data_IF_876878978576
#
_entry.id   IF_876878978576
#
_cell.length_a   1.000
_cell.length_b   1.000
_cell.length_c   1.000
_cell.angle_alpha   90.00
_cell.angle_beta   90.00
_cell.angle_gamma   90.00
#
_symmetry.space_group_name_H-M   'P 1'
#
loop_
_entity.id
_entity.type
_entity.pdbx_description
1 polymer ?
#
# COMPACT_ATOMS: atom_id res chain seq x y z
N UNK A 1 -0.20 61.40 -41.92
CA UNK A 1 0.86 60.17 -41.82
C UNK A 1 0.52 59.58 -41.32
N UNK A 2 0.40 58.39 -42.00
CA UNK A 2 -0.45 57.05 -41.09
C UNK A 2 0.79 55.78 -41.14
N UNK A 3 1.95 55.25 -40.88
CA UNK A 3 2.68 54.64 -41.23
C UNK A 3 1.64 53.35 -40.83
N UNK A 4 1.77 52.32 -42.37
CA UNK A 4 1.12 51.24 -42.49
C UNK A 4 1.96 50.11 -41.98
N UNK A 5 2.07 49.52 -40.81
CA UNK A 5 2.53 48.24 -40.55
C UNK A 5 2.55 47.41 -40.99
N UNK A 6 3.46 47.24 -41.71
CA UNK A 6 3.50 45.59 -42.66
C UNK A 6 3.31 44.42 -42.02
N UNK A 7 1.83 43.54 -42.66
CA UNK A 7 2.05 42.53 -42.03
C UNK A 7 2.45 41.11 -41.92
N UNK A 8 3.86 41.57 -43.03
CA UNK A 8 4.56 40.08 -42.98
C UNK A 8 5.69 40.12 -42.37
N UNK A 9 5.82 40.34 -40.60
CA UNK A 9 6.91 39.94 -39.61
C UNK A 9 6.60 39.14 -39.14
N UNK A 10 5.68 38.40 -39.23
CA UNK A 10 5.71 36.97 -38.22
C UNK A 10 6.63 36.16 -38.59
N UNK A 11 7.84 36.11 -37.92
CA UNK A 11 8.69 35.14 -38.19
C UNK A 11 8.58 34.37 -37.76
N UNK A 12 8.38 32.81 -38.55
CA UNK A 12 7.89 31.94 -37.96
C UNK A 12 8.50 31.29 -37.30
N UNK A 13 8.64 31.36 -36.10
CA UNK A 13 9.42 29.96 -35.15
C UNK A 13 8.97 28.82 -35.27
N UNK A 14 10.02 28.20 -36.09
CA UNK A 14 10.22 26.69 -36.59
C UNK A 14 10.21 25.95 -35.17
N UNK A 15 8.93 26.52 -34.47
CA UNK A 15 8.78 25.24 -33.45
C UNK A 15 8.61 23.97 -33.40
N UNK A 16 8.85 23.14 -33.04
CA UNK A 16 8.21 21.40 -33.37
C UNK A 16 6.98 21.39 -33.12
N UNK A 17 6.86 20.26 -34.09
CA UNK A 17 5.22 20.17 -34.54
C UNK A 17 4.58 19.86 -32.85
N UNK A 18 3.58 20.36 -32.32
CA UNK A 18 2.95 19.55 -31.25
C UNK A 18 3.22 17.59 -31.01
N UNK A 19 3.14 17.18 -32.49
CA UNK A 19 3.26 16.30 -32.69
C UNK A 19 4.32 15.12 -32.45
N UNK A 20 5.32 16.38 -33.12
CA UNK A 20 6.96 16.26 -33.05
C UNK A 20 7.22 15.86 -31.07
N UNK A 21 6.84 17.42 -30.60
CA UNK A 21 6.95 17.29 -29.16
C UNK A 21 6.46 16.22 -28.40
N UNK A 22 4.93 15.98 -28.55
CA UNK A 22 5.06 14.86 -27.72
C UNK A 22 5.58 13.33 -28.20
N UNK A 23 5.83 12.79 -29.64
CA UNK A 23 6.26 11.61 -29.59
C UNK A 23 7.63 11.75 -29.04
N UNK A 24 8.71 13.06 -28.91
CA UNK A 24 9.87 13.23 -28.03
C UNK A 24 10.03 12.85 -26.46
N UNK A 25 8.41 13.38 -25.86
CA UNK A 25 8.31 13.28 -24.39
C UNK A 25 7.80 11.50 -24.47
N UNK A 26 7.14 11.75 -25.16
CA UNK A 26 5.96 10.02 -24.70
C UNK A 26 6.42 8.65 -25.08
N UNK A 27 7.36 8.84 -26.41
CA UNK A 27 8.01 7.68 -26.41
C UNK A 27 9.35 7.23 -26.10
N UNK A 28 9.94 7.88 -25.26
CA UNK A 28 10.97 7.65 -24.20
C UNK A 28 10.84 7.34 -22.74
N UNK A 29 9.76 7.97 -22.81
CA UNK A 29 8.82 7.29 -21.36
C UNK A 29 8.43 6.00 -21.53
N UNK A 30 7.18 5.71 -22.72
CA UNK A 30 6.56 4.86 -22.24
C UNK A 30 8.02 3.82 -22.79
N UNK A 31 9.02 3.85 -23.61
CA UNK A 31 10.09 3.16 -23.97
C UNK A 31 10.28 2.45 -22.16
N UNK A 32 11.17 3.74 -21.76
CA UNK A 32 11.26 3.20 -20.34
C UNK A 32 10.72 2.54 -19.48
N UNK A 33 9.60 2.91 -19.19
CA UNK A 33 8.50 2.29 -18.68
C UNK A 33 8.17 0.20 -19.01
N UNK A 34 8.28 0.65 -20.20
CA UNK A 34 8.32 -1.11 -20.88
C UNK A 34 9.25 -2.13 -20.95
N UNK A 35 10.70 -1.44 -20.67
CA UNK A 35 11.83 -1.83 -20.68
C UNK A 35 12.31 -2.24 -19.08
N UNK A 36 11.59 -1.61 -18.14
CA UNK A 36 12.18 -1.73 -16.70
C UNK A 36 10.97 -2.01 -15.89
N UNK A 37 9.73 -1.86 -16.14
CA UNK A 37 8.64 -2.94 -15.69
C UNK A 37 8.19 -3.72 -16.74
N UNK A 38 7.90 -3.73 -17.80
CA UNK A 38 7.21 -5.04 -18.12
C UNK A 38 8.19 -6.12 -18.97
N UNK A 39 9.56 -5.82 -19.07
CA UNK A 39 10.50 -6.98 -19.54
C UNK A 39 10.91 -7.49 -18.63
N UNK A 40 11.26 -7.35 -17.11
CA UNK A 40 11.05 -7.95 -15.91
C UNK A 40 10.48 -8.86 -15.48
N UNK A 41 8.89 -8.19 -15.71
CA UNK A 41 7.83 -8.77 -15.50
C UNK A 41 8.33 -10.33 -16.45
N UNK A 42 8.16 -10.22 -17.76
CA UNK A 42 7.82 -11.19 -18.69
C UNK A 42 9.14 -12.22 -18.56
N UNK A 43 10.05 -11.93 -17.98
CA UNK A 43 11.70 -12.57 -18.23
C UNK A 43 11.22 -13.25 -16.60
N UNK A 44 10.91 -12.81 -15.34
CA UNK A 44 10.47 -13.47 -14.21
C UNK A 44 9.19 -14.69 -14.70
N UNK A 45 8.20 -14.35 -15.51
CA UNK A 45 7.34 -15.57 -16.09
C UNK A 45 7.87 -16.35 -16.81
N UNK A 46 9.05 -16.06 -17.80
CA UNK A 46 9.62 -17.46 -18.10
C UNK A 46 10.55 -18.29 -17.34
N UNK A 47 10.86 -17.87 -15.85
CA UNK A 47 11.80 -18.84 -15.09
C UNK A 47 10.61 -19.30 -14.40
N UNK A 48 9.26 -18.61 -14.27
CA UNK A 48 8.24 -19.56 -13.38
C UNK A 48 8.05 -20.59 -13.89
N UNK A 49 8.10 -21.18 -15.44
CA UNK A 49 8.52 -22.47 -16.23
C UNK A 49 9.33 -23.32 -16.30
N UNK A 50 10.32 -22.73 -15.32
CA UNK A 50 11.54 -23.31 -15.07
C UNK A 50 12.08 -24.05 -14.10
N UNK A 51 13.34 -24.88 -14.33
CA UNK A 51 13.60 -25.58 -12.77
C UNK A 51 14.89 -24.09 -12.22
N UNK A 52 14.76 -23.12 -12.92
CA UNK A 52 16.08 -22.44 -12.77
C UNK A 52 16.13 -21.86 -11.55
N UNK A 53 17.59 -22.39 -10.96
CA UNK A 53 18.19 -22.01 -9.90
C UNK A 53 19.55 -21.24 -9.97
N UNK A 54 19.39 -19.86 -9.36
CA UNK A 54 20.67 -18.69 -9.57
C UNK A 54 21.66 -19.20 -8.75
N UNK A 55 22.14 -20.36 -7.59
CA UNK A 55 23.10 -21.05 -7.46
C UNK A 55 23.48 -22.08 -8.06
N UNK A 56 23.45 -22.27 -9.26
CA UNK A 56 23.18 -23.52 -9.94
C UNK A 56 23.82 -23.25 -11.16
N UNK A 57 24.78 -24.13 -11.82
CA UNK A 57 25.68 -24.00 -13.07
C UNK A 57 24.55 -25.14 -13.57
N UNK A 58 23.69 -26.05 -13.33
CA UNK A 58 22.89 -26.74 -14.09
C UNK A 58 22.05 -26.29 -15.92
N UNK A 59 22.27 -26.92 -16.48
CA UNK A 59 21.14 -26.83 -17.60
C UNK A 59 20.13 -25.90 -17.15
N UNK A 60 19.51 -25.66 -17.57
CA UNK A 60 17.69 -24.48 -17.13
C UNK A 60 16.56 -25.32 -18.17
N UNK A 61 16.10 -26.49 -17.72
CA UNK A 61 15.24 -26.98 -17.96
C UNK A 61 13.65 -26.55 -17.86
N UNK A 62 12.98 -26.90 -18.92
CA UNK A 62 11.55 -26.14 -19.03
C UNK A 62 10.73 -27.36 -18.32
N UNK A 63 10.14 -27.24 -17.13
CA UNK A 63 9.17 -27.85 -16.23
C UNK A 63 8.16 -27.63 -16.40
N UNK A 64 7.16 -26.55 -17.41
CA UNK A 64 5.87 -26.09 -17.30
C UNK A 64 5.31 -25.26 -15.84
N UNK A 65 4.07 -25.94 -15.89
CA UNK A 65 3.32 -25.83 -14.72
C UNK A 65 4.01 -26.27 -13.83
N UNK A 66 4.48 -27.32 -13.28
CA UNK A 66 5.07 -27.76 -11.77
C UNK A 66 5.98 -26.80 -10.58
N UNK A 67 6.11 -25.84 -11.46
CA UNK A 67 6.67 -24.92 -10.36
C UNK A 67 5.03 -24.42 -9.38
N UNK A 68 4.27 -23.96 -9.98
CA UNK A 68 3.05 -23.71 -9.80
C UNK A 68 2.43 -24.64 -8.47
N UNK A 69 2.30 -26.24 -9.31
CA UNK A 69 1.47 -27.27 -8.79
C UNK A 69 2.33 -27.40 -7.23
N UNK A 70 3.73 -27.70 -7.26
CA UNK A 70 4.54 -27.66 -5.98
C UNK A 70 4.27 -26.68 -5.68
N UNK A 71 4.35 -25.22 -5.30
CA UNK A 71 3.78 -24.19 -4.12
C UNK A 71 2.16 -23.86 -3.81
N UNK A 72 1.14 -24.43 -4.60
CA UNK A 72 0.02 -25.27 -4.42
C UNK A 72 -0.13 -25.93 -3.56
N UNK A 73 0.53 -26.61 -3.93
CA UNK A 73 0.57 -28.30 -2.72
C UNK A 73 1.59 -27.99 -1.42
N UNK A 74 2.43 -26.88 -1.28
CA UNK A 74 2.71 -26.90 -0.40
C UNK A 74 2.07 -26.16 1.17
N UNK A 75 2.04 -26.76 2.25
CA UNK A 75 1.04 -26.40 3.08
C UNK A 75 1.66 -25.11 4.38
N UNK A 76 3.44 -24.85 3.65
CA UNK A 76 4.17 -23.66 4.21
C UNK A 76 3.62 -22.38 3.65
N UNK A 77 3.63 -22.67 2.48
CA UNK A 77 2.47 -21.19 1.57
C UNK A 77 1.26 -20.85 1.78
N UNK A 78 0.73 -21.58 2.14
CA UNK A 78 -0.48 -21.85 2.80
C UNK A 78 -0.69 -21.03 3.80
N UNK A 79 0.45 -21.08 5.16
CA UNK A 79 0.09 -21.02 6.52
C UNK A 79 0.57 -19.55 6.06
N UNK A 80 1.81 -18.73 5.31
CA UNK A 80 1.94 -17.77 5.08
C UNK A 80 1.05 -16.92 4.48
N UNK A 81 0.10 -17.50 3.45
CA UNK A 81 -0.83 -16.90 2.94
C UNK A 81 -1.89 -16.64 4.38
N UNK A 82 -2.04 -17.93 5.24
CA UNK A 82 -2.92 -17.06 6.21
C UNK A 82 -3.20 -16.18 7.17
N UNK A 83 -1.71 -16.07 7.37
CA UNK A 83 -0.53 -15.03 8.00
C UNK A 83 -0.63 -13.83 7.52
N UNK A 84 -0.37 -13.71 6.19
CA UNK A 84 -0.61 -12.57 5.14
C UNK A 84 -1.98 -11.98 5.53
N UNK A 85 -2.62 -12.60 5.13
CA UNK A 85 -4.35 -12.59 5.48
C UNK A 85 -5.11 -11.90 6.07
N UNK A 86 -4.49 -12.43 7.74
CA UNK A 86 -4.83 -11.90 8.95
C UNK A 86 -4.28 -11.12 9.62
N UNK A 87 -2.96 -10.48 8.87
CA UNK A 87 -2.26 -9.23 8.71
C UNK A 87 -2.66 -8.17 7.80
N UNK A 88 -3.11 -8.51 6.83
CA UNK A 88 -3.82 -7.37 6.07
C UNK A 88 -4.88 -6.80 6.61
N UNK A 89 -6.18 -7.89 7.11
CA UNK A 89 -7.35 -7.46 8.12
C UNK A 89 -6.83 -6.72 9.10
N UNK A 90 -6.30 -7.09 10.08
CA UNK A 90 -5.76 -6.49 11.25
C UNK A 90 -5.54 -4.84 11.12
N UNK A 91 -3.71 -5.18 10.11
CA UNK A 91 -3.54 -3.52 9.45
C UNK A 91 -4.64 -2.76 8.90
N UNK A 92 -5.21 -3.11 7.98
CA UNK A 92 -6.09 -2.45 7.51
C UNK A 92 -7.31 -1.84 7.92
N UNK A 93 -7.74 -2.45 9.06
CA UNK A 93 -8.67 -2.21 10.04
C UNK A 93 -8.24 -1.27 10.78
N UNK A 94 -7.57 -1.27 11.42
CA UNK A 94 -6.69 -0.59 12.66
C UNK A 94 -6.13 0.65 11.96
N UNK A 95 -6.06 0.78 10.75
CA UNK A 95 -5.83 1.86 10.41
C UNK A 95 -6.51 2.61 9.76
N UNK A 96 -8.02 2.19 9.63
CA UNK A 96 -9.01 3.04 9.16
C UNK A 96 -9.53 3.16 10.24
N UNK A 97 -9.93 2.75 11.36
CA UNK A 97 -10.01 3.14 12.69
C UNK A 97 -9.75 3.93 13.08
N UNK A 98 -7.99 4.61 13.26
CA UNK A 98 -7.50 5.23 13.86
C UNK A 98 -7.23 6.74 12.61
N UNK A 99 -6.95 6.06 11.26
CA UNK A 99 -7.07 7.58 10.52
C UNK A 99 -8.32 7.97 10.31
N UNK A 100 -9.60 7.32 10.16
CA UNK A 100 -10.63 8.09 9.92
C UNK A 100 -11.14 8.93 11.54
N UNK A 101 -10.77 8.28 12.38
CA UNK A 101 -10.93 8.65 13.35
C UNK A 101 -10.49 10.09 13.65
N UNK A 102 -8.51 10.35 13.28
CA UNK A 102 -8.17 11.37 13.34
C UNK A 102 -8.67 12.20 12.18
N UNK A 103 -9.16 11.89 10.98
CA UNK A 103 -9.57 12.67 10.30
C UNK A 103 -11.52 13.26 10.92
N UNK A 104 -11.82 12.60 11.93
CA UNK A 104 -13.42 13.31 12.12
C UNK A 104 -12.97 14.19 13.54
N UNK A 105 -11.69 14.03 13.92
CA UNK A 105 -11.34 15.15 14.76
C UNK A 105 -10.29 16.30 14.53
N UNK A 106 -10.03 16.42 13.04
CA UNK A 106 -9.52 17.10 12.46
C UNK A 106 -10.50 17.65 11.57
N UNK A 107 -11.48 17.27 11.29
CA UNK A 107 -12.23 18.06 10.24
C UNK A 107 -12.86 19.19 11.36
N UNK A 108 -12.91 19.59 12.33
CA UNK A 108 -12.99 20.60 12.70
C UNK A 108 -12.16 21.61 12.76
N UNK A 109 -12.61 22.64 12.97
CA UNK A 109 -11.70 24.14 13.41
C UNK A 109 -11.18 24.10 14.67
N UNK A 110 -10.31 23.90 14.40
CA UNK A 110 -9.00 23.18 15.92
C UNK A 110 -7.84 24.19 15.62
N UNK A 111 -7.51 25.36 16.33
CA UNK A 111 -6.28 26.25 16.41
C UNK A 111 -4.94 25.19 16.14
N UNK A 112 -4.21 25.86 15.67
CA UNK A 112 -2.58 25.24 14.79
C UNK A 112 -3.16 23.95 14.03
N UNK A 113 -4.27 23.78 13.64
CA UNK A 113 -4.34 22.34 12.51
C UNK A 113 -4.00 21.93 11.74
N UNK A 114 -3.01 22.61 11.23
CA UNK A 114 -1.67 22.93 10.11
C UNK A 114 -0.69 21.80 11.07
N UNK A 115 -0.25 22.28 11.84
CA UNK A 115 0.80 22.07 12.49
C UNK A 115 0.67 20.92 12.98
N UNK A 116 -0.39 20.26 13.74
CA UNK A 116 -1.10 19.41 14.20
C UNK A 116 -1.09 18.14 12.47
N UNK A 117 -1.73 18.63 11.60
CA UNK A 117 -1.93 17.61 10.34
C UNK A 117 -0.43 17.14 9.94
N UNK A 118 1.03 17.85 10.11
CA UNK A 118 2.01 18.07 9.67
C UNK A 118 3.00 17.02 10.39
N UNK A 119 2.35 16.95 12.08
CA UNK A 119 2.62 16.05 12.97
C UNK A 119 2.71 14.91 12.74
N UNK A 120 0.77 14.67 12.08
CA UNK A 120 0.71 13.49 12.45
C UNK A 120 0.87 12.82 10.66
N UNK A 121 1.51 13.18 9.89
CA UNK A 121 1.95 12.61 8.69
C UNK A 121 3.07 12.18 8.62
N UNK A 122 4.22 12.61 9.53
CA UNK A 122 5.52 12.69 9.73
C UNK A 122 5.78 10.81 9.57
N UNK A 123 4.97 9.91 10.18
CA UNK A 123 5.22 8.55 10.28
C UNK A 123 5.22 7.89 8.56
N UNK A 124 4.63 8.26 7.92
CA UNK A 124 4.37 7.70 6.81
C UNK A 124 5.62 7.93 5.66
N UNK A 125 6.26 9.27 5.99
CA UNK A 125 7.32 9.93 5.51
C UNK A 125 8.60 9.67 5.52
N UNK A 126 8.47 8.63 6.72
CA UNK A 126 9.59 7.91 7.06
C UNK A 126 9.90 6.39 6.56
N UNK A 127 11.37 5.94 5.79
CA UNK A 127 11.25 5.14 4.98
C UNK A 127 10.73 3.60 5.92
N UNK A 128 10.18 2.21 5.55
CA UNK A 128 9.82 1.51 5.72
C UNK A 128 10.46 0.60 7.23
N UNK A 129 12.04 0.47 6.60
CA UNK A 129 13.21 -0.07 7.51
C UNK A 129 13.57 0.64 8.19
N UNK A 130 13.32 2.13 8.51
CA UNK A 130 14.46 2.66 9.21
C UNK A 130 13.23 2.59 10.41
N UNK A 131 11.33 2.89 10.03
CA UNK A 131 10.57 2.62 11.02
C UNK A 131 10.72 1.21 11.62
N UNK A 132 10.84 0.16 10.60
CA UNK A 132 11.11 -1.30 11.87
C UNK A 132 11.97 -1.40 12.17
N UNK A 133 13.06 -0.59 12.22
CA UNK A 133 14.43 -0.52 13.54
C UNK A 133 13.71 0.38 14.48
N UNK A 134 13.30 1.58 14.24
CA UNK A 134 12.83 2.22 15.24
C UNK A 134 11.81 1.41 16.50
N UNK A 135 10.77 0.76 15.82
CA UNK A 135 10.17 0.21 16.63
C UNK A 135 10.83 -1.56 17.23
N UNK A 136 11.66 -1.83 16.66
CA UNK A 136 12.56 -2.76 17.05
C UNK A 136 12.83 -2.80 18.35
N UNK A 137 13.86 -1.31 18.82
CA UNK A 137 14.44 -0.72 19.64
C UNK A 137 13.25 -0.73 20.73
N UNK A 138 12.22 0.35 20.39
CA UNK A 138 10.75 0.45 20.98
C UNK A 138 10.18 -0.85 22.04
N UNK A 139 10.46 -2.19 21.13
CA UNK A 139 9.81 -3.27 21.53
C UNK A 139 10.80 -4.15 22.22
N UNK A 140 11.88 -3.67 22.52
CA UNK A 140 13.26 -4.72 23.19
C UNK A 140 12.87 -4.64 24.32
N UNK A 141 13.02 -6.73 24.82
CA UNK A 141 12.63 -6.85 25.93
C UNK A 141 13.51 -5.61 27.22
N UNK A 142 14.56 -5.58 26.91
CA UNK A 142 15.57 -5.12 28.18
C UNK A 142 15.80 -3.68 28.01
N UNK A 143 15.70 -2.54 27.11
CA UNK A 143 15.76 -1.25 26.97
C UNK A 143 14.87 -0.55 26.23
N UNK A 144 13.56 -1.67 26.27
CA UNK A 144 12.51 -0.99 24.97
C UNK A 144 11.73 -0.46 26.24
N UNK A 145 11.08 1.03 25.73
CA UNK A 145 10.37 1.74 26.28
C UNK A 145 8.92 1.15 26.62
N UNK A 146 8.26 0.26 25.49
CA UNK A 146 7.26 0.20 25.78
C UNK A 146 6.78 -0.73 26.96
N UNK A 147 8.01 -1.68 27.30
CA UNK A 147 7.73 -2.74 28.76
C UNK A 147 7.85 -2.07 29.47
N UNK A 148 8.63 -0.67 29.56
CA UNK A 148 9.18 -0.20 30.84
C UNK A 148 7.43 0.70 30.96
N UNK A 149 6.71 1.60 30.19
CA UNK A 149 6.06 2.39 30.07
C UNK A 149 4.50 1.49 30.48
N UNK A 150 4.54 0.41 30.09
CA UNK A 150 3.47 -0.06 30.76
C UNK A 150 3.44 -1.32 31.84
N UNK A 151 4.43 -1.13 32.47
CA UNK A 151 4.94 -2.32 33.54
C UNK A 151 4.93 -3.84 33.54
N UNK A 152 5.04 -3.98 32.18
CA UNK A 152 4.84 -5.54 31.77
C UNK A 152 5.95 -6.16 32.26
N UNK A 153 6.98 -5.97 32.48
CA UNK A 153 7.90 -6.98 32.85
C UNK A 153 9.20 -7.01 31.20
N UNK A 154 9.55 -7.82 31.20
CA UNK A 154 10.72 -8.21 29.84
C UNK A 154 10.04 -9.01 29.05
N UNK A 155 8.70 -8.59 28.50
CA UNK A 155 8.04 -9.32 27.83
C UNK A 155 8.49 -8.74 26.01
N UNK A 156 9.22 -10.35 25.79
CA UNK A 156 9.82 -10.56 24.35
C UNK A 156 9.17 -10.76 22.95
N UNK A 157 8.58 -9.04 22.54
CA UNK A 157 7.65 -9.33 21.40
C UNK A 157 7.55 -9.82 20.20
N UNK A 158 8.88 -9.61 19.91
CA UNK A 158 9.32 -9.93 18.91
C UNK A 158 10.25 -11.65 18.54
N UNK A 159 9.94 -12.59 19.32
CA UNK A 159 10.68 -13.47 19.54
C UNK A 159 9.25 -14.91 19.64
N UNK A 160 8.26 -14.25 19.89
CA UNK A 160 7.43 -14.62 20.20
C UNK A 160 6.49 -14.72 18.51
N UNK A 161 6.29 -15.84 18.40
CA UNK A 161 5.64 -15.84 16.79
C UNK A 161 4.15 -14.85 16.74
N UNK A 162 3.28 -15.14 17.81
CA UNK A 162 1.52 -14.42 17.89
C UNK A 162 2.15 -12.92 18.07
N UNK A 163 3.01 -12.43 19.12
CA UNK A 163 3.57 -11.23 19.69
C UNK A 163 4.16 -10.80 18.56
N UNK A 164 5.01 -11.05 18.10
CA UNK A 164 5.94 -10.55 16.84
C UNK A 164 4.87 -10.25 15.58
N UNK A 165 3.53 -11.01 15.24
CA UNK A 165 3.28 -10.52 14.05
C UNK A 165 1.76 -9.28 14.45
N UNK A 166 1.28 -9.46 15.70
CA UNK A 166 1.15 -8.56 16.35
C UNK A 166 1.68 -7.28 16.09
N UNK A 167 2.81 -7.30 16.89
CA UNK A 167 3.95 -5.87 17.02
C UNK A 167 4.10 -5.21 15.66
N UNK A 168 4.45 -6.33 14.67
CA UNK A 168 4.64 -5.80 13.10
C UNK A 168 3.35 -4.52 12.59
N UNK A 169 1.84 -5.47 12.89
CA UNK A 169 0.46 -5.24 12.85
C UNK A 169 0.52 -3.51 13.26
N UNK A 170 0.68 -3.84 14.92
CA UNK A 170 0.44 -1.84 15.07
C UNK A 170 1.34 -1.29 14.84
N UNK A 171 2.52 -1.66 14.28
CA UNK A 171 3.77 -0.79 13.79
C UNK A 171 3.57 -0.57 12.24
N UNK A 172 3.04 -0.95 11.67
CA UNK A 172 2.24 -0.82 10.22
C UNK A 172 1.08 0.37 10.42
N UNK A 173 0.35 -0.22 11.41
CA UNK A 173 -0.68 0.92 12.11
C UNK A 173 -0.36 2.30 11.88
N UNK A 174 0.35 2.18 12.71
CA UNK A 174 1.21 3.40 13.46
C UNK A 174 1.78 4.42 11.87
N UNK A 175 2.31 3.63 11.36
CA UNK A 175 3.59 4.18 10.17
C UNK A 175 2.17 4.95 9.20
N UNK A 176 1.22 4.02 8.92
CA UNK A 176 -0.02 4.01 7.30
C UNK A 176 -1.34 4.85 7.89
N UNK A 177 -1.52 4.76 8.95
CA UNK A 177 -2.94 5.59 9.53
C UNK A 177 -3.19 7.22 8.75
N UNK A 178 -1.70 8.03 9.15
CA UNK A 178 -1.85 8.94 8.26
C UNK A 178 -2.43 9.17 6.82
N UNK A 179 -2.33 8.16 5.82
CA UNK A 179 -2.61 7.64 4.91
C UNK A 179 -3.68 8.05 4.52
N UNK A 180 -4.94 7.18 5.33
CA UNK A 180 -6.12 7.10 5.75
C UNK A 180 -6.72 8.45 6.23
N UNK A 181 -6.27 9.19 7.19
CA UNK A 181 -6.58 9.76 8.28
C UNK A 181 -6.87 11.73 6.80
N UNK A 182 -5.61 11.15 5.49
CA UNK A 182 -5.46 12.30 4.60
C UNK A 182 -6.29 11.96 3.68
N UNK A 183 -6.81 10.83 2.88
CA UNK A 183 -8.08 10.77 2.52
C UNK A 183 -9.46 10.60 2.80
N UNK A 184 -9.62 10.34 4.12
CA UNK A 184 -10.56 10.67 4.62
C UNK A 184 -10.92 11.96 4.86
N UNK A 185 -9.88 13.01 5.27
CA UNK A 185 -9.99 14.07 5.84
C UNK A 185 -10.51 15.14 4.40
N UNK A 186 -9.99 14.58 2.93
CA UNK A 186 -10.26 15.20 1.65
C UNK A 186 -11.64 14.31 1.36
N UNK A 187 -12.65 13.09 2.05
CA UNK A 187 -13.65 13.25 1.39
C UNK A 187 -14.59 14.02 2.43
N UNK A 188 -14.15 14.00 3.70
CA UNK A 188 -15.04 15.03 4.78
C UNK A 188 -15.14 16.09 4.30
N UNK A 189 -14.04 16.89 3.54
CA UNK A 189 -14.01 18.80 3.38
C UNK A 189 -14.95 18.86 2.08
N UNK A 190 -14.94 17.28 1.09
CA UNK A 190 -16.46 17.69 -0.35
C UNK A 190 -17.34 17.45 0.29
N UNK A 191 -17.81 17.14 1.51
CA UNK A 191 -19.27 17.09 1.96
C UNK A 191 -19.65 18.46 1.66
N UNK A 192 -20.97 18.87 0.89
CA UNK A 192 -21.63 20.20 0.69
C UNK A 192 -21.99 20.44 1.92
N UNK A 193 -21.98 22.11 2.36
CA UNK A 193 -22.15 22.15 3.48
C UNK A 193 -23.76 22.23 3.55
N UNK A 194 -23.95 22.51 2.74
CA UNK A 194 -26.02 22.56 2.91
C UNK A 194 -26.75 21.38 3.21
N UNK A 195 -25.99 20.30 3.06
CA UNK A 195 -26.80 19.24 3.66
C UNK A 195 -26.95 19.23 5.07
N UNK A 196 -25.71 19.93 6.04
CA UNK A 196 -25.48 19.45 7.36
C UNK A 196 -26.55 20.54 7.78
N UNK A 197 -26.73 21.71 7.53
CA UNK A 197 -27.79 22.76 7.30
C UNK A 197 -28.88 22.09 6.98
N UNK A 198 -29.48 21.34 5.81
CA UNK A 198 -30.93 20.85 6.09
C UNK A 198 -31.38 20.24 6.93
N UNK A 199 -30.51 19.26 7.17
CA UNK A 199 -30.00 18.09 8.53
C UNK A 199 -30.02 18.98 9.87
N UNK A 200 -29.66 20.32 10.20
CA UNK A 200 -29.90 21.21 11.35
C UNK A 200 -31.62 21.36 11.47
N UNK A 201 -32.07 21.85 10.44
CA UNK A 201 -33.43 22.30 10.34
C UNK A 201 -34.20 21.33 10.31
N UNK A 202 -33.65 19.83 9.84
CA UNK A 202 -34.54 18.83 10.21
C UNK A 202 -34.66 18.24 12.14
N UNK A 203 -33.92 18.74 12.88
CA UNK A 203 -33.36 18.19 13.50
C UNK A 203 -32.56 17.28 14.48
N UNK A 204 -32.24 16.45 12.81
CA UNK A 204 -31.37 15.31 12.81
C UNK A 204 -30.42 15.66 14.22
N UNK A 205 -30.49 14.29 14.41
CA UNK A 205 -29.09 14.10 15.70
C UNK A 205 -28.07 13.60 14.92
N UNK A 206 -26.81 13.77 15.37
CA UNK A 206 -25.52 13.99 14.96
C UNK A 206 -25.16 12.50 14.72
N UNK A 207 -25.38 11.12 15.35
CA UNK A 207 -25.44 9.79 14.43
C UNK A 207 -26.24 9.98 13.47
N UNK A 208 -27.05 10.29 13.80
CA UNK A 208 -28.14 10.36 12.06
C UNK A 208 -27.60 11.01 10.99
N UNK A 209 -27.03 11.82 11.40
CA UNK A 209 -26.03 12.66 10.35
C UNK A 209 -24.60 11.96 9.73
N UNK A 210 -24.11 11.31 10.61
CA UNK A 210 -23.48 10.89 10.13
C UNK A 210 -23.73 9.30 9.18
N UNK A 211 -24.36 8.79 9.50
CA UNK A 211 -24.70 7.75 9.10
C UNK A 211 -25.24 7.44 7.53
N UNK A 212 -26.32 8.65 7.81
CA UNK A 212 -27.40 8.95 6.80
C UNK A 212 -26.61 10.01 5.34
N UNK A 213 -25.99 10.99 5.98
CA UNK A 213 -25.35 11.76 5.48
C UNK A 213 -23.66 11.93 5.15
N UNK A 214 -23.06 12.33 6.02
CA UNK A 214 -21.64 12.07 5.76
C UNK A 214 -21.14 10.51 5.52
N UNK A 215 -21.22 9.73 5.79
CA UNK A 215 -20.63 8.38 5.33
C UNK A 215 -20.62 7.44 4.07
N UNK A 216 -22.22 8.31 4.18
CA UNK A 216 -22.45 7.69 2.10
C UNK A 216 -21.89 8.37 1.30
N UNK A 217 -21.43 9.69 1.92
CA UNK A 217 -20.80 10.39 0.64
C UNK A 217 -19.46 10.35 0.91
N UNK A 218 -18.97 10.30 1.92
CA UNK A 218 -17.48 10.08 1.64
C UNK A 218 -16.98 8.46 1.68
N UNK A 219 -17.97 7.21 1.54
CA UNK A 219 -17.83 6.09 1.40
C UNK A 219 -16.52 5.72 0.42
N UNK A 220 -17.03 6.55 -1.28
CA UNK A 220 -15.86 6.11 -2.48
C UNK A 220 -14.56 6.48 -1.83
N UNK A 221 -14.72 7.68 -1.28
CA UNK A 221 -12.80 7.67 -0.86
C UNK A 221 -12.38 7.00 -0.26
N UNK A 222 -13.11 6.75 0.87
CA UNK A 222 -12.58 5.09 1.66
C UNK A 222 -12.32 4.40 1.22
N UNK A 223 -13.32 3.65 0.75
CA UNK A 223 -12.78 2.80 -0.41
C UNK A 223 -12.01 2.60 -1.17
N UNK A 224 -11.51 3.48 -1.88
CA UNK A 224 -9.95 4.10 -2.33
C UNK A 224 -8.78 3.78 -1.57
N UNK A 225 -9.29 4.69 -0.29
CA UNK A 225 -8.12 4.40 0.54
C UNK A 225 -7.89 2.86 1.66
N UNK A 226 -9.17 1.84 1.42
CA UNK A 226 -9.09 0.72 1.83
C UNK A 226 -8.44 -0.06 0.86
N UNK A 227 -8.47 -0.09 -0.60
CA UNK A 227 -8.38 -0.56 -1.93
C UNK A 227 -6.58 -0.52 -1.81
N UNK A 228 -6.08 0.68 -2.10
CA UNK A 228 -4.51 0.83 -1.61
C UNK A 228 -4.28 0.21 -0.35
N UNK A 229 -4.74 0.41 0.44
CA UNK A 229 -3.96 0.01 1.87
C UNK A 229 -3.74 -1.61 1.36
N UNK A 230 -4.96 -2.02 1.23
CA UNK A 230 -4.97 -3.71 1.14
C UNK A 230 -3.69 -4.10 0.19
N UNK A 231 -3.58 -3.41 -1.14
CA UNK A 231 -2.62 -3.82 -2.00
C UNK A 231 -1.37 -3.73 -1.41
N UNK A 232 -1.15 -2.51 -0.47
CA UNK A 232 0.29 -2.63 -0.29
C UNK A 232 0.62 -3.59 1.28
N UNK A 233 -0.20 -3.55 2.08
CA UNK A 233 -0.41 -4.49 3.14
C UNK A 233 -0.32 -6.52 2.49
N UNK A 234 -0.75 -6.25 1.26
CA UNK A 234 -0.21 -7.94 0.86
C UNK A 234 1.18 -7.92 0.32
N UNK A 235 1.91 -6.97 -0.31
CA UNK A 235 3.47 -6.70 -0.25
C UNK A 235 4.25 -6.52 0.60
N UNK A 236 3.78 -6.01 1.96
CA UNK A 236 4.50 -5.58 3.15
C UNK A 236 5.58 -6.84 3.77
N UNK A 237 6.91 -6.43 3.31
CA UNK A 237 8.00 -6.98 3.68
C UNK A 237 9.47 -6.10 4.43
N UNK A 238 9.10 -5.22 4.16
CA UNK A 238 10.54 -4.44 4.80
C UNK A 238 10.26 -4.32 6.47
N UNK A 239 9.04 -3.89 6.78
CA UNK A 239 9.23 -3.54 8.50
C UNK A 239 8.97 -5.33 9.34
N UNK A 240 8.60 -6.21 8.17
CA UNK A 240 7.81 -7.43 9.34
C UNK A 240 10.01 -8.23 9.13
N UNK A 241 10.37 -7.60 7.87
CA UNK A 241 11.99 -8.27 7.96
C UNK A 241 12.67 -8.30 8.92
N UNK A 242 12.83 -6.81 9.03
CA UNK A 242 13.29 -5.76 9.83
C UNK A 242 13.50 -5.85 11.44
N UNK A 243 11.85 -6.03 11.86
CA UNK A 243 11.68 -6.29 13.47
C UNK A 243 12.18 -7.42 13.78
N UNK A 244 11.53 -8.91 12.64
CA UNK A 244 11.14 -9.94 13.09
C UNK A 244 12.88 -11.16 13.03
N UNK A 245 13.38 -10.58 12.17
CA UNK A 245 14.78 -11.49 11.28
C UNK A 245 14.09 -12.74 10.63
N UNK A 246 12.57 -12.77 10.61
CA UNK A 246 12.41 -14.16 10.29
C UNK A 246 12.64 -15.87 11.10
N UNK A 247 12.00 -16.58 11.77
CA UNK A 247 10.82 -16.85 10.93
C UNK A 247 9.49 -16.38 11.59
N UNK A 248 9.59 -15.68 12.95
CA UNK A 248 8.18 -15.50 13.27
C UNK A 248 7.12 -14.78 13.13
N UNK A 249 7.41 -13.86 11.87
CA UNK A 249 6.17 -13.31 11.57
C UNK A 249 6.24 -13.43 9.86
N UNK A 250 5.90 -14.72 8.99
CA UNK A 250 6.86 -14.77 8.23
C UNK A 250 5.16 -14.73 7.21
N UNK A 251 5.24 -13.66 6.55
CA UNK A 251 4.56 -13.41 5.44
C UNK A 251 5.14 -14.12 3.96
N UNK A 252 3.64 -13.46 3.85
CA UNK A 252 4.04 -14.25 2.13
C UNK A 252 5.38 -13.53 1.12
N UNK A 253 5.24 -12.45 1.57
CA UNK A 253 6.26 -11.59 0.73
C UNK A 253 7.52 -12.15 1.68
N UNK A 254 7.80 -12.33 2.44
CA UNK A 254 9.10 -12.80 3.27
C UNK A 254 9.44 -14.19 2.76
N UNK A 255 8.24 -15.31 2.67
CA UNK A 255 8.19 -16.02 2.28
C UNK A 255 9.08 -16.44 0.80
N UNK A 256 8.43 -15.56 -0.19
CA UNK A 256 8.53 -15.43 -1.25
C UNK A 256 10.24 -14.75 -1.15
N UNK A 257 10.52 -14.27 -0.87
CA UNK A 257 12.38 -13.24 -0.40
C UNK A 257 13.02 -14.61 -0.04
N UNK A 258 12.71 -15.27 0.56
CA UNK A 258 13.30 -16.54 1.01
C UNK A 258 13.22 -17.62 0.29
N UNK A 259 12.77 -17.69 -0.72
CA UNK A 259 13.06 -18.79 -1.94
C UNK A 259 13.65 -18.11 -3.04
N UNK A 260 13.42 -16.57 -3.20
CA UNK A 260 14.09 -16.16 -3.96
C UNK A 260 15.46 -15.87 -3.96
N UNK A 261 16.18 -15.32 -2.75
CA UNK A 261 17.22 -14.82 -2.50
C UNK A 261 18.33 -15.74 -1.26
N UNK A 262 17.31 -16.40 0.02
CA UNK A 262 18.58 -17.50 0.84
C UNK A 262 18.21 -18.85 -0.03
N UNK A 263 17.10 -19.06 -0.71
CA UNK A 263 17.30 -20.15 -1.11
C UNK A 263 17.83 -20.70 -2.73
N UNK A 264 17.65 -19.41 -3.12
CA UNK A 264 18.02 -19.43 -4.75
C UNK A 264 17.46 -20.72 -5.83
N UNK A 265 15.93 -20.64 -5.04
CA UNK A 265 15.11 -21.61 -6.04
C UNK A 265 14.25 -20.48 -7.33
N UNK A 266 14.67 -19.74 -7.83
CA UNK A 266 14.69 -18.73 -8.88
C UNK A 266 13.19 -18.87 -9.82
N UNK A 267 12.52 -20.22 -9.95
CA UNK A 267 11.95 -20.54 -10.76
C UNK A 267 10.40 -20.64 -10.01
N UNK A 268 10.57 -21.70 -8.74
CA UNK A 268 9.30 -21.69 -7.71
C UNK A 268 9.34 -20.48 -7.06
N UNK A 269 10.01 -19.38 -7.01
CA UNK A 269 9.87 -18.05 -6.32
C UNK A 269 9.16 -17.17 -7.04
N UNK A 270 9.44 -17.29 -8.64
CA UNK A 270 8.75 -16.71 -9.84
C UNK A 270 7.09 -16.91 -10.16
N UNK A 271 7.30 -18.28 -9.73
CA UNK A 271 5.58 -18.51 -9.84
C UNK A 271 4.71 -18.36 -8.35
N UNK A 272 5.77 -17.96 -7.67
CA UNK A 272 4.73 -17.53 -6.30
C UNK A 272 4.50 -16.55 -6.58
N UNK A 273 5.44 -15.29 -6.83
CA UNK A 273 5.07 -13.87 -7.25
C UNK A 273 4.15 -14.07 -8.24
N UNK A 274 3.87 -14.96 -9.35
CA UNK A 274 2.68 -14.97 -10.42
C UNK A 274 1.61 -15.12 -9.36
N UNK A 275 1.61 -16.28 -8.20
CA UNK A 275 0.28 -16.20 -7.73
C UNK A 275 -0.22 -15.39 -7.25
N UNK A 276 0.72 -14.49 -6.33
CA UNK A 276 0.71 -13.52 -5.57
C UNK A 276 -0.17 -12.36 -6.29
N UNK A 277 0.69 -12.24 -7.26
CA UNK A 277 0.22 -10.70 -8.54
C UNK A 277 -0.80 -11.16 -8.63
N UNK A 278 -1.51 -12.41 -9.24
CA UNK A 278 -3.26 -12.75 -9.74
C UNK A 278 -3.99 -12.62 -8.35
N UNK A 279 -3.88 -13.28 -7.47
CA UNK A 279 -4.32 -12.69 -5.90
C UNK A 279 -4.33 -11.42 -5.76
N UNK A 280 -3.98 -10.70 -5.49
CA UNK A 280 -3.63 -9.15 -5.45
C UNK A 280 -4.55 -8.34 -6.57
N UNK A 281 -4.29 -8.72 -7.93
CA UNK A 281 -5.47 -8.35 -9.13
C UNK A 281 -6.84 -8.60 -8.55
N UNK A 282 -7.17 -10.01 -7.98
CA UNK A 282 -8.80 -10.60 -8.19
C UNK A 282 -9.33 -9.86 -7.02
N UNK A 283 -8.10 -9.43 -6.06
CA UNK A 283 -8.71 -9.01 -4.76
C UNK A 283 -8.72 -7.38 -5.41
N UNK A 284 -8.52 -6.85 -5.66
CA UNK A 284 -8.36 -5.17 -6.84
C UNK A 284 -9.73 -5.10 -7.34
N UNK A 285 -10.05 -6.13 -8.41
CA UNK A 285 -11.15 -6.41 -9.00
C UNK A 285 -12.74 -6.56 -8.56
N UNK A 286 -12.08 -7.26 -7.24
CA UNK A 286 -13.71 -7.31 -6.41
C UNK A 286 -13.73 -5.75 -5.83
N UNK A 287 -12.69 -4.80 -5.30
CA UNK A 287 -12.99 -3.63 -4.84
C UNK A 287 -13.42 -2.62 -5.77
N UNK A 288 -12.92 -2.82 -6.72
CA UNK A 288 -12.94 -2.17 -7.94
C UNK A 288 -14.63 -1.82 -8.68
N UNK A 289 -14.80 -3.26 -8.57
CA UNK A 289 -16.58 -3.45 -8.56
C UNK A 289 -17.27 -3.13 -7.96
N UNK A 290 -17.33 -2.95 -6.48
CA UNK A 290 -17.68 -2.19 -5.55
C UNK A 290 -17.84 -0.90 -5.00
N UNK A 291 -17.00 -0.37 -5.78
CA UNK A 291 -16.23 1.27 -5.87
C UNK A 291 -17.48 1.77 -6.77
N UNK A 292 -17.36 1.18 -8.14
CA UNK A 292 -18.15 1.57 -9.37
C UNK A 292 -20.01 1.91 -8.28
N UNK A 293 -20.11 0.57 -8.04
CA UNK A 293 -21.76 0.47 -7.31
C UNK A 293 -21.66 1.42 -6.29
N UNK A 294 -20.60 2.06 -5.49
CA UNK A 294 -21.00 2.57 -4.74
C UNK A 294 -21.26 4.60 -5.37
N UNK A 295 -20.38 4.44 -6.44
CA UNK A 295 -20.64 5.69 -7.28
C UNK A 295 -22.12 5.97 -8.16
N UNK A 296 -22.62 4.96 -8.27
CA UNK A 296 -23.83 5.28 -9.17
C UNK A 296 -25.06 4.87 -7.98
N UNK A 297 -24.57 4.90 -6.78
CA UNK A 297 -25.44 5.61 -5.84
C UNK A 297 -25.76 7.05 -5.12
#
# INVERSE_FOLDING_TARGET
MMTTLDPKSRAATRGWSDITIRNVFVIPTVAFLIIFNVFPLLYSLGFSFTDFRASSKAPVNFVGFKNYSDVLADPVIWRSFATTLWYVIVSVAGQFVVGFGLALLLNRPIPGKGLITTLLLLPMMLSPVVVGLFWKLIYDPSWGILNYALGLGKIAWLTDAKLALYAVAITDIWMWSPFVMLLSLAGLSAVPKHLYEAASIDRAGKLYTFFRVTLPLVAPILLIAVIFRTMEAFKTFDIAFVMTGQPQAELISSRLYKMAFAQWQTGPASALAYIILIMVLGITNIYVKYLNKAKER
#
